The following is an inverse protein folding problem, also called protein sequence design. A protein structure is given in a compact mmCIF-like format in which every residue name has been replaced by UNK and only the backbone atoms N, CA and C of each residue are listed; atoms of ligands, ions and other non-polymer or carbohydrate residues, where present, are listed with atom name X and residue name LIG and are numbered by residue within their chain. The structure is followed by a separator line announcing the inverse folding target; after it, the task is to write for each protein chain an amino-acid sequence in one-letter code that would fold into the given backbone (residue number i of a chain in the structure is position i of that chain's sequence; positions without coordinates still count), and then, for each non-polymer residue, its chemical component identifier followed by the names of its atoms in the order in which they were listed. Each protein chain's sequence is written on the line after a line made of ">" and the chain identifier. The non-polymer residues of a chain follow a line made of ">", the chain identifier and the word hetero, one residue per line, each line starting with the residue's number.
data_IF_746818213687
#
_entry.id   IF_746818213687
#
_cell.length_a   1.000
_cell.length_b   1.000
_cell.length_c   1.000
_cell.angle_alpha   90.00
_cell.angle_beta   90.00
_cell.angle_gamma   90.00
#
_symmetry.space_group_name_H-M   'P 1'
#
loop_
_entity.id
_entity.type
_entity.pdbx_description
1 polymer ?
#
# COMPACT_ATOMS: atom_id res chain seq x y z
N UNK A 1 -11.59 -1.74 19.92
CA UNK A 1 -11.64 -2.67 18.58
C UNK A 1 -10.26 -1.90 17.77
N UNK A 2 -9.31 -3.31 16.65
CA UNK A 2 -8.14 -3.18 16.82
C UNK A 2 -8.53 -3.10 14.78
N UNK A 3 -7.99 -2.53 14.53
CA UNK A 3 -7.55 -3.13 12.99
C UNK A 3 -6.49 -3.46 12.72
N UNK A 4 -6.91 -4.83 12.16
CA UNK A 4 -6.04 -6.34 11.65
C UNK A 4 -5.24 -5.74 10.50
N UNK A 5 -5.82 -5.70 9.46
CA UNK A 5 -5.56 -6.20 7.67
C UNK A 5 -6.49 -5.44 6.80
N UNK A 6 -5.65 -4.92 6.03
CA UNK A 6 -6.74 -4.87 5.01
C UNK A 6 -6.42 -5.75 3.76
N UNK A 7 -7.07 -6.76 2.56
CA UNK A 7 -7.05 -7.55 1.51
C UNK A 7 -6.76 -6.92 0.37
N UNK A 8 -6.27 -7.07 -0.08
CA UNK A 8 -6.45 -6.98 -1.77
C UNK A 8 -6.44 -8.33 -2.15
N UNK A 9 -7.83 -8.98 -3.44
CA UNK A 9 -8.21 -9.69 -3.79
C UNK A 9 -7.72 -9.83 -5.33
N UNK A 10 -6.25 -10.85 -6.10
CA UNK A 10 -5.54 -10.77 -6.91
C UNK A 10 -5.85 -12.36 -7.78
N UNK A 11 -5.51 -12.15 -9.56
CA UNK A 11 -5.59 -13.24 -9.96
C UNK A 11 -3.96 -13.98 -9.99
N UNK A 12 -3.40 -13.22 -9.76
CA UNK A 12 -1.72 -13.35 -9.39
C UNK A 12 -0.96 -12.91 -8.49
N UNK A 13 -1.47 -14.02 -7.41
CA UNK A 13 -0.29 -13.56 -5.56
C UNK A 13 0.96 -13.38 -6.57
N UNK A 14 1.64 -14.05 -6.89
CA UNK A 14 3.15 -14.01 -6.64
C UNK A 14 3.40 -12.88 -7.57
N UNK A 15 2.86 -12.33 -8.76
CA UNK A 15 3.15 -11.21 -9.47
C UNK A 15 2.51 -10.00 -8.32
N UNK A 16 2.11 -9.67 -7.38
CA UNK A 16 1.88 -8.54 -6.86
C UNK A 16 2.97 -8.83 -5.81
N UNK A 17 3.04 -9.82 -5.14
CA UNK A 17 4.23 -10.43 -3.96
C UNK A 17 5.54 -9.28 -4.28
N UNK A 18 5.65 -9.76 -5.62
CA UNK A 18 7.02 -9.56 -6.33
C UNK A 18 7.17 -8.16 -6.80
N UNK A 19 5.62 -7.92 -6.85
CA UNK A 19 5.61 -6.13 -6.82
C UNK A 19 6.03 -5.47 -5.78
N UNK A 20 5.21 -5.67 -4.66
CA UNK A 20 5.10 -5.03 -2.91
C UNK A 20 6.55 -5.23 -2.77
N UNK A 21 6.93 -6.18 -2.70
CA UNK A 21 8.44 -6.76 -2.30
C UNK A 21 9.62 -5.46 -2.77
N UNK A 22 9.55 -5.47 -4.46
CA UNK A 22 10.30 -4.58 -4.69
C UNK A 22 9.87 -3.18 -4.29
N UNK A 23 8.53 -2.97 -4.32
CA UNK A 23 8.20 -1.18 -4.39
C UNK A 23 8.48 -1.16 -2.81
N UNK A 24 8.22 -1.69 -1.79
CA UNK A 24 8.53 -1.44 -0.29
C UNK A 24 9.45 -1.53 -0.03
N UNK A 25 10.95 -2.61 -0.37
CA UNK A 25 11.73 -3.25 0.59
C UNK A 25 11.29 -4.36 1.76
N UNK A 26 9.82 -4.49 1.79
CA UNK A 26 9.36 -5.54 2.44
C UNK A 26 9.56 -6.98 2.27
N UNK A 27 9.91 -8.11 2.54
CA UNK A 27 9.36 -9.62 2.83
C UNK A 27 8.09 -9.86 2.93
N UNK A 28 7.69 -10.33 2.12
CA UNK A 28 6.12 -10.94 2.13
C UNK A 28 6.73 -12.22 2.94
N UNK A 29 5.43 -12.31 3.71
CA UNK A 29 5.38 -14.18 4.15
C UNK A 29 4.35 -14.61 3.68
N UNK A 30 5.12 -15.49 2.93
CA UNK A 30 3.80 -16.41 2.20
C UNK A 30 3.37 -17.64 2.61
N UNK A 31 2.14 -17.76 2.87
CA UNK A 31 1.72 -18.91 3.75
C UNK A 31 1.64 -20.27 2.78
N UNK A 32 0.63 -19.76 1.42
CA UNK A 32 0.65 -20.74 0.39
C UNK A 32 0.69 -20.07 -0.70
N UNK A 33 0.67 -20.67 -2.17
CA UNK A 33 0.65 -20.22 -3.51
C UNK A 33 -0.83 -19.26 -3.41
N UNK A 34 -1.66 -19.35 -2.69
CA UNK A 34 -3.15 -18.46 -2.79
C UNK A 34 -2.74 -17.57 -1.25
N UNK A 35 -1.83 -16.89 -0.52
CA UNK A 35 -1.77 -16.22 0.30
C UNK A 35 -0.57 -15.86 1.15
N UNK A 36 0.03 -14.47 1.30
CA UNK A 36 0.84 -13.86 1.26
C UNK A 36 0.68 -12.73 2.24
N UNK A 37 1.22 -12.13 3.13
CA UNK A 37 0.83 -10.62 3.88
C UNK A 37 2.46 -10.17 4.19
N UNK A 38 2.50 -8.73 3.95
CA UNK A 38 3.42 -8.07 4.54
C UNK A 38 2.97 -7.29 5.61
N UNK A 39 3.46 -7.42 6.90
CA UNK A 39 3.37 -7.15 8.29
C UNK A 39 4.12 -5.58 8.03
N UNK A 40 3.68 -4.82 8.64
CA UNK A 40 4.19 -3.33 8.83
C UNK A 40 3.24 -3.09 10.11
N UNK A 41 4.33 -2.08 11.18
CA UNK A 41 3.96 -1.45 12.46
C UNK A 41 2.36 -1.07 12.88
N UNK A 42 1.91 -0.60 11.65
CA UNK A 42 0.55 -0.29 11.70
C UNK A 42 -0.40 -1.04 11.40
N UNK A 43 -0.37 -2.61 10.77
CA UNK A 43 -1.40 -3.21 10.23
C UNK A 43 -0.41 -3.83 9.25
N UNK A 44 -1.39 -4.73 8.86
CA UNK A 44 -1.00 -5.78 7.58
C UNK A 44 -1.75 -5.75 6.15
N UNK A 45 -1.35 -5.96 5.04
CA UNK A 45 -1.42 -5.52 3.64
C UNK A 45 -1.27 -7.16 3.61
N UNK A 46 -2.38 -7.55 3.08
CA UNK A 46 -2.69 -9.25 2.76
C UNK A 46 -3.09 -9.18 1.76
N UNK A 47 -2.27 -10.30 0.84
CA UNK A 47 -2.74 -10.52 -0.80
C UNK A 47 -3.28 -11.83 -0.74
N UNK A 48 -4.17 -12.13 -1.42
CA UNK A 48 -5.07 -13.31 -1.94
C UNK A 48 -5.76 -13.00 -2.80
N UNK A 49 -5.32 -15.04 -3.28
CA UNK A 49 -6.13 -15.16 -4.72
C UNK A 49 -7.55 -15.14 -4.68
N UNK A 50 -8.85 -14.68 -5.69
CA UNK A 50 -9.83 -15.33 -5.86
C UNK A 50 -10.41 -16.44 -5.26
N UNK A 51 -9.49 -17.49 -5.12
CA UNK A 51 -9.54 -19.14 -4.47
C UNK A 51 -9.99 -18.91 -3.08
N UNK A 52 -9.26 -17.73 -2.89
CA UNK A 52 -9.87 -17.43 -0.68
C UNK A 52 -11.19 -17.14 -0.90
N UNK A 53 -12.28 -16.50 -2.03
CA UNK A 53 -13.49 -15.94 -1.06
C UNK A 53 -14.14 -16.52 -2.26
N UNK A 54 -14.01 -17.82 -2.80
CA UNK A 54 -14.93 -18.10 -3.83
C UNK A 54 -16.34 -18.82 -3.00
N UNK A 55 -16.49 -18.72 -1.78
CA UNK A 55 -17.69 -18.84 -0.75
C UNK A 55 -18.80 -17.61 -0.79
N UNK A 56 -18.16 -16.79 -1.19
CA UNK A 56 -19.17 -15.51 -1.31
C UNK A 56 -20.00 -14.98 -2.60
N UNK A 57 -20.09 -16.05 -3.30
CA UNK A 57 -20.57 -15.98 -4.64
C UNK A 57 -20.95 -14.58 -5.24
N UNK A 58 -21.69 -14.13 -5.72
CA UNK A 58 -21.70 -12.47 -6.18
C UNK A 58 -21.02 -11.50 -6.11
N UNK A 59 -21.02 -11.52 -4.15
CA UNK A 59 -20.28 -10.41 -3.53
C UNK A 59 -18.76 -11.02 -3.39
N UNK A 60 -18.23 -11.96 -4.16
CA UNK A 60 -16.97 -11.93 -4.20
C UNK A 60 -16.26 -10.56 -4.59
N UNK A 61 -15.14 -10.50 -4.18
CA UNK A 61 -14.14 -9.22 -4.28
C UNK A 61 -13.82 -9.50 -5.90
N UNK A 62 -14.16 -8.64 -6.48
CA UNK A 62 -13.15 -8.61 -7.65
C UNK A 62 -11.85 -7.79 -8.46
N UNK A 63 -10.76 -8.89 -8.70
CA UNK A 63 -9.35 -8.79 -9.19
C UNK A 63 -9.28 -7.65 -10.05
N UNK A 64 -9.03 -5.97 -9.69
CA UNK A 64 -8.18 -4.81 -10.63
C UNK A 64 -9.74 -4.30 -10.16
N UNK A 65 -10.59 -3.95 -9.59
CA UNK A 65 -11.77 -3.04 -9.53
C UNK A 65 -11.94 -2.03 -8.43
N UNK A 66 -10.90 -2.25 -7.77
CA UNK A 66 -10.82 -1.12 -6.95
C UNK A 66 -10.80 0.08 -7.48
N UNK A 67 -11.37 1.19 -6.87
CA UNK A 67 -11.62 2.77 -7.47
C UNK A 67 -11.83 3.45 -6.30
N UNK A 68 -12.09 2.56 -5.02
CA UNK A 68 -11.71 4.06 -3.91
C UNK A 68 -11.29 3.86 -2.58
N UNK A 69 -10.00 2.50 -2.37
CA UNK A 69 -9.06 2.43 -1.58
C UNK A 69 -7.61 2.86 -2.58
N UNK A 70 -7.34 3.59 -1.55
CA UNK A 70 -5.53 3.74 -1.62
C UNK A 70 -5.08 2.98 -0.29
N UNK A 71 -3.98 2.41 -0.55
CA UNK A 71 -2.56 1.93 0.18
C UNK A 71 -1.58 2.65 0.38
N UNK A 72 -1.61 3.80 1.54
CA UNK A 72 -0.82 4.07 2.29
C UNK A 72 0.65 3.74 3.10
N UNK A 73 1.92 4.10 2.26
CA UNK A 73 2.93 3.77 3.10
C UNK A 73 3.44 5.31 3.23
N UNK A 74 3.83 5.27 4.40
CA UNK A 74 4.65 6.76 4.83
C UNK A 74 6.28 5.87 5.03
N UNK A 75 6.83 7.00 4.06
CA UNK A 75 8.61 6.79 3.82
C UNK A 75 9.13 7.52 4.21
N UNK A 76 10.76 7.04 4.46
CA UNK A 76 11.41 8.71 4.82
C UNK A 76 11.54 9.89 3.82
N UNK A 77 11.70 9.06 2.52
CA UNK A 77 11.90 9.83 1.41
C UNK A 77 11.40 9.76 0.27
N UNK A 78 10.19 10.33 0.03
CA UNK A 78 9.47 9.95 -1.51
C UNK A 78 9.94 10.57 -2.21
N UNK A 79 11.05 11.65 -2.74
CA UNK A 79 11.23 11.85 -4.06
C UNK A 79 12.80 10.76 -4.20
N UNK A 80 13.28 10.45 -3.51
CA UNK A 80 14.21 9.29 -3.49
C UNK A 80 13.44 7.93 -3.91
N UNK A 81 12.33 7.61 -3.17
CA UNK A 81 11.45 6.77 -3.46
C UNK A 81 11.29 6.21 -5.42
N UNK A 82 11.12 7.83 -5.48
CA UNK A 82 10.34 8.10 -6.80
C UNK A 82 11.62 7.60 -7.93
N UNK A 83 13.29 8.03 -7.77
CA UNK A 83 13.97 7.82 -8.40
C UNK A 83 14.25 6.36 -8.68
N UNK A 84 13.98 5.87 -7.67
CA UNK A 84 14.24 4.23 -7.48
C UNK A 84 13.19 3.67 -8.11
N UNK A 85 11.73 4.09 -8.10
CA UNK A 85 10.53 3.43 -8.80
C UNK A 85 10.65 3.74 -10.53
N UNK A 86 11.32 4.74 -10.51
CA UNK A 86 11.85 4.75 -12.21
C UNK A 86 12.60 3.93 -12.73
N UNK A 87 13.57 2.94 -11.94
CA UNK A 87 13.76 1.62 -12.47
C UNK A 87 13.27 0.42 -12.85
N UNK A 88 12.21 0.87 -12.27
CA UNK A 88 11.41 -0.47 -12.54
C UNK A 88 9.80 0.05 -13.97
N UNK A 89 9.34 -0.80 -14.38
CA UNK A 89 7.83 -0.37 -14.88
C UNK A 89 7.10 0.10 -14.37
N UNK A 90 6.59 1.05 -13.74
CA UNK A 90 5.39 1.32 -12.75
C UNK A 90 4.54 2.26 -13.22
N UNK A 91 3.08 1.95 -13.26
CA UNK A 91 2.47 3.59 -13.72
C UNK A 91 2.31 4.61 -12.40
N UNK A 92 2.96 5.71 -12.41
CA UNK A 92 2.69 6.61 -11.98
C UNK A 92 1.44 7.41 -12.55
N UNK A 93 0.78 7.38 -11.26
CA UNK A 93 -0.39 8.24 -11.53
C UNK A 93 -0.16 9.61 -11.29
N UNK A 94 0.77 10.41 -10.40
CA UNK A 94 0.98 11.67 -9.79
C UNK A 94 2.30 11.67 -9.44
N UNK A 95 3.48 12.10 -10.20
CA UNK A 95 4.77 11.98 -9.63
C UNK A 95 5.00 12.96 -8.10
N UNK A 96 6.08 12.96 -7.69
CA UNK A 96 6.39 13.90 -6.19
C UNK A 96 5.23 15.00 -5.91
N UNK A 97 4.82 15.19 -5.32
CA UNK A 97 3.62 16.61 -5.40
C UNK A 97 3.62 16.96 -3.87
N UNK A 98 3.69 18.09 -3.75
CA UNK A 98 3.39 18.55 -1.99
C UNK A 98 2.11 18.99 -2.14
N UNK A 99 0.95 18.34 -1.47
CA UNK A 99 0.07 18.37 -0.90
C UNK A 99 -0.44 19.56 0.13
N UNK A 100 -1.76 20.07 -0.63
CA UNK A 100 -2.40 21.39 0.56
C UNK A 100 -2.10 21.00 1.97
N UNK A 101 -2.47 19.34 2.36
CA UNK A 101 -1.82 19.29 3.62
C UNK A 101 -0.71 18.59 4.19
N UNK A 102 0.36 19.21 3.38
CA UNK A 102 1.85 19.41 3.84
C UNK A 102 2.02 18.19 3.56
N UNK A 103 1.60 16.68 3.74
CA UNK A 103 2.64 15.65 2.61
C UNK A 103 3.16 15.73 1.53
N UNK A 104 4.36 15.19 1.16
CA UNK A 104 4.74 14.85 0.08
C UNK A 104 4.61 13.58 -0.06
N UNK A 105 3.49 13.83 -1.47
CA UNK A 105 3.25 12.47 -1.85
C UNK A 105 3.09 11.92 -3.60
N UNK A 106 3.38 10.87 -3.36
CA UNK A 106 3.54 9.99 -5.04
C UNK A 106 2.68 8.87 -5.04
N UNK A 107 1.76 9.20 -5.81
CA UNK A 107 1.11 8.16 -6.56
C UNK A 107 1.20 7.48 -7.27
N UNK A 108 1.36 6.07 -7.64
CA UNK A 108 1.04 5.14 -8.79
C UNK A 108 0.33 4.01 -8.52
N UNK A 109 0.27 3.15 -9.73
CA UNK A 109 -0.41 1.91 -8.97
C UNK A 109 0.62 0.70 -9.12
N UNK A 110 -0.30 -0.24 -8.48
CA UNK A 110 0.14 -1.69 -8.37
C UNK A 110 -0.51 -2.68 -9.53
N UNK A 111 0.06 -4.17 -9.61
CA UNK A 111 -0.07 -4.55 -11.20
C UNK A 111 -1.74 -4.94 -11.47
N UNK A 112 -2.47 -4.38 -10.27
CA UNK A 112 -3.69 -5.05 -10.96
C UNK A 112 -4.32 -3.13 -10.34
N UNK A 113 -3.96 -2.49 -10.37
CA UNK A 113 -3.85 -0.97 -11.28
C UNK A 113 -5.11 -0.48 -9.69
N UNK A 114 -4.28 -0.98 -8.51
CA UNK A 114 -4.78 -0.24 -7.23
C UNK A 114 -3.85 1.07 -6.49
N UNK A 115 -4.45 1.91 -6.09
CA UNK A 115 -3.58 3.00 -6.20
C UNK A 115 -2.84 2.72 -4.78
N UNK A 116 -1.62 2.97 -4.95
CA UNK A 116 -0.33 3.37 -4.02
C UNK A 116 0.00 4.17 -3.65
N UNK A 117 -0.23 5.10 -2.63
CA UNK A 117 0.66 5.91 -2.22
C UNK A 117 1.67 6.21 -1.41
N UNK A 118 3.12 6.81 -1.13
CA UNK A 118 4.26 6.98 -1.01
C UNK A 118 3.93 8.29 -0.34
N UNK A 119 4.17 8.83 0.81
CA UNK A 119 4.12 9.67 1.80
C UNK A 119 4.76 9.98 2.93
N UNK A 120 5.33 11.30 2.99
CA UNK A 120 5.72 11.85 4.05
C UNK A 120 5.30 13.12 4.48
N UNK A 121 5.36 14.05 5.65
CA UNK A 121 4.59 14.99 6.18
C UNK A 121 6.01 15.73 6.50
N UNK A 122 5.72 17.06 5.02
CA UNK A 122 7.13 18.44 5.28
C UNK A 122 6.71 19.71 5.91
N UNK A 123 5.48 19.59 6.12
CA UNK A 123 5.03 20.93 6.84
C UNK A 123 5.41 21.13 8.15
N UNK A 124 5.21 22.32 8.96
CA UNK A 124 5.14 22.11 10.15
C UNK A 124 4.45 21.72 11.06
N UNK A 125 3.13 22.02 10.48
CA UNK A 125 1.99 21.47 10.89
C UNK A 125 1.67 19.90 10.32
N UNK A 126 2.11 19.50 9.87
CA UNK A 126 1.67 17.98 9.28
C UNK A 126 2.91 17.46 9.93
N UNK A 127 3.84 17.77 10.23
CA UNK A 127 4.62 17.44 11.26
C UNK A 127 4.09 17.04 12.15
N UNK A 128 3.72 18.09 13.16
CA UNK A 128 2.78 17.99 14.47
C UNK A 128 1.68 16.98 14.46
N UNK A 129 1.12 16.93 13.40
CA UNK A 129 0.16 16.06 13.17
C UNK A 129 -0.10 14.87 13.53
N UNK A 130 1.79 14.49 12.48
CA UNK A 130 1.98 13.23 13.05
C UNK A 130 2.08 12.67 13.93
N UNK A 131 3.36 13.49 14.98
CA UNK A 131 3.66 13.19 15.81
C UNK A 131 2.55 13.13 17.09
N UNK A 132 1.30 13.66 17.01
CA UNK A 132 0.53 13.77 17.48
C UNK A 132 -0.64 12.17 17.53
N UNK A 133 -0.66 11.62 16.12
CA UNK A 133 -0.70 10.19 16.19
C UNK A 133 -0.42 9.36 16.61
N UNK A 134 0.99 9.70 16.16
CA UNK A 134 1.82 8.07 16.94
C UNK A 134 2.28 8.21 18.23
N UNK A 135 1.89 9.60 19.15
CA UNK A 135 1.63 9.28 20.53
C UNK A 135 0.41 8.56 20.96
N UNK A 136 -0.86 9.37 20.21
CA UNK A 136 -2.07 8.28 20.52
C UNK A 136 -2.11 7.27 19.87
N UNK A 137 -1.40 6.33 19.12
CA UNK A 137 -1.09 4.97 18.57
C UNK A 137 -0.50 3.90 19.89
N UNK A 138 0.41 4.73 20.74
CA UNK A 138 0.69 3.97 21.29
C UNK A 138 0.39 4.31 22.88
N UNK A 139 -0.79 4.82 22.86
CA UNK A 139 -1.85 4.92 24.13
C UNK A 139 -2.77 4.03 24.44
#
# INVERSE_FOLDING_TARGET
>A
MHFASIRIITEDVARIVDFYERATGLTAKRYTDDFAEFMTSSGTLALASTRTVRGLGEQAPRPASNQSVIVEFRVADVDGEYERLKEFDVEIVNEPTTQPWGNRSLLFKDPDGNLVNFFTPVTPDALKRAEQQAAEAKA
#
